data_IF_532349960898
#
_entry.id   IF_532349960898
#
_cell.length_a   1.000
_cell.length_b   1.000
_cell.length_c   1.000
_cell.angle_alpha   90.00
_cell.angle_beta   90.00
_cell.angle_gamma   90.00
#
_symmetry.space_group_name_H-M   'P 1'
#
loop_
_entity.id
_entity.type
_entity.pdbx_description
1 polymer ?
#
# COMPACT_ATOMS: atom_id res chain seq x y z
N UNK A 1 -23.69 9.58 24.33
CA UNK A 1 -22.84 10.69 24.73
C UNK A 1 -23.75 12.24 23.89
N UNK A 2 -23.81 11.52 22.80
CA UNK A 2 -24.68 12.96 21.80
C UNK A 2 -26.05 13.12 22.20
N UNK A 3 -26.51 11.46 22.30
CA UNK A 3 -28.44 11.40 22.88
C UNK A 3 -28.47 12.03 23.93
N UNK A 4 -27.19 12.60 24.85
CA UNK A 4 -27.47 12.87 26.26
C UNK A 4 -27.00 14.40 26.32
N UNK A 5 -26.91 15.09 24.92
CA UNK A 5 -26.46 16.30 25.55
C UNK A 5 -24.80 16.44 25.75
N UNK A 6 -24.23 15.63 25.80
CA UNK A 6 -22.70 16.15 25.84
C UNK A 6 -21.70 16.61 25.53
N UNK A 7 -21.95 16.48 24.05
CA UNK A 7 -21.35 17.11 23.08
C UNK A 7 -22.22 17.57 21.86
N UNK A 8 -22.16 18.24 21.21
CA UNK A 8 -22.89 19.35 20.08
C UNK A 8 -23.22 18.42 18.81
N UNK A 9 -24.26 17.72 18.52
CA UNK A 9 -24.53 16.46 17.83
C UNK A 9 -23.76 17.30 16.30
N UNK A 10 -23.04 18.02 16.07
CA UNK A 10 -22.51 18.83 15.18
C UNK A 10 -21.18 18.10 14.14
N UNK A 11 -20.35 17.72 16.09
CA UNK A 11 -18.95 17.19 16.04
C UNK A 11 -19.20 16.14 15.98
N UNK A 12 -20.11 15.21 16.68
CA UNK A 12 -20.20 13.60 16.77
C UNK A 12 -21.71 13.19 16.36
N UNK A 13 -21.56 12.66 15.13
CA UNK A 13 -23.21 12.44 15.00
C UNK A 13 -23.48 11.10 15.75
N UNK A 14 -24.36 10.43 15.53
CA UNK A 14 -24.84 9.58 16.41
C UNK A 14 -24.42 8.21 15.12
N UNK A 15 -24.20 7.27 15.75
CA UNK A 15 -24.05 5.79 15.19
C UNK A 15 -25.02 5.88 13.69
N UNK A 16 -26.34 5.46 14.30
CA UNK A 16 -27.35 5.13 13.36
C UNK A 16 -27.35 6.12 12.85
N UNK A 17 -27.02 7.38 12.31
CA UNK A 17 -26.82 8.75 11.40
C UNK A 17 -25.78 8.71 10.14
N UNK A 18 -24.79 7.65 10.92
CA UNK A 18 -23.95 7.49 10.06
C UNK A 18 -24.54 6.23 9.15
N UNK A 19 -25.05 5.49 9.67
CA UNK A 19 -25.75 3.90 8.74
C UNK A 19 -26.37 4.70 7.97
N UNK A 20 -27.64 5.46 8.05
CA UNK A 20 -28.19 6.07 7.40
C UNK A 20 -27.61 6.88 6.17
N UNK A 21 -27.03 7.30 6.59
CA UNK A 21 -26.18 8.45 5.26
C UNK A 21 -25.71 7.59 4.30
N UNK A 22 -24.61 6.18 5.02
CA UNK A 22 -24.24 5.64 4.33
C UNK A 22 -24.97 4.73 2.83
N UNK A 23 -26.09 4.15 4.11
CA UNK A 23 -27.04 3.82 2.62
C UNK A 23 -27.29 4.52 1.72
N UNK A 24 -27.72 5.66 2.06
CA UNK A 24 -28.26 6.83 1.15
C UNK A 24 -27.33 6.71 0.34
N UNK A 25 -25.91 6.99 0.74
CA UNK A 25 -24.47 7.37 -0.36
C UNK A 25 -24.39 6.21 -1.83
N UNK A 26 -24.87 5.10 -0.61
CA UNK A 26 -24.72 3.78 -1.56
C UNK A 26 -25.80 3.43 -2.36
N UNK A 27 -27.02 3.66 -2.03
CA UNK A 27 -28.46 3.45 -3.29
C UNK A 27 -28.08 4.58 -4.26
N UNK A 28 -27.81 6.02 -4.06
CA UNK A 28 -27.24 7.06 -4.65
C UNK A 28 -26.32 6.93 -5.64
N UNK A 29 -25.12 5.84 -5.66
CA UNK A 29 -23.96 5.42 -6.21
C UNK A 29 -23.14 6.29 -6.31
N UNK A 30 -22.92 7.53 -5.68
CA UNK A 30 -21.93 8.34 -5.28
C UNK A 30 -20.90 7.33 -4.32
N UNK A 31 -21.33 6.32 -3.40
CA UNK A 31 -19.92 5.80 -2.83
C UNK A 31 -19.24 4.93 -3.44
N UNK A 32 -20.62 4.07 -3.91
CA UNK A 32 -19.88 3.15 -5.27
C UNK A 32 -18.83 3.67 -6.60
N UNK A 33 -18.90 4.94 -6.92
CA UNK A 33 -18.31 5.52 -7.75
C UNK A 33 -16.86 5.87 -7.34
N UNK A 34 -17.01 6.65 -6.22
CA UNK A 34 -16.24 6.56 -5.72
C UNK A 34 -14.86 6.02 -4.61
N UNK A 35 -15.70 4.50 -4.09
CA UNK A 35 -14.90 3.40 -4.08
C UNK A 35 -14.17 3.12 -5.29
N UNK A 36 -14.88 2.60 -6.69
CA UNK A 36 -14.49 2.15 -7.34
C UNK A 36 -13.07 3.06 -7.86
N UNK A 37 -13.19 4.72 -8.27
CA UNK A 37 -12.40 5.29 -8.73
C UNK A 37 -10.58 4.89 -7.82
N UNK A 38 -10.89 5.40 -6.44
CA UNK A 38 -10.09 4.72 -5.56
C UNK A 38 -9.43 3.42 -5.10
N UNK A 39 -10.04 2.13 -5.56
CA UNK A 39 -9.72 1.40 -5.98
C UNK A 39 -8.63 0.70 -6.57
N UNK A 40 -9.48 1.41 -8.15
CA UNK A 40 -8.87 1.57 -9.45
C UNK A 40 -7.03 2.20 -9.18
N UNK A 41 -7.07 3.18 -8.59
CA UNK A 41 -5.70 3.90 -8.47
C UNK A 41 -4.65 3.30 -7.67
N UNK A 42 -5.69 2.65 -6.30
CA UNK A 42 -4.53 1.88 -5.51
C UNK A 42 -4.41 0.73 -6.11
N UNK A 43 -4.91 -0.54 -6.94
CA UNK A 43 -4.10 -1.01 -7.72
C UNK A 43 -3.41 -0.68 -9.01
N UNK A 44 -3.77 -0.49 -9.48
CA UNK A 44 -2.44 0.08 -10.85
C UNK A 44 -1.36 0.70 -10.02
N UNK A 45 -1.05 1.59 -8.81
CA UNK A 45 -0.48 2.03 -8.45
C UNK A 45 0.72 1.08 -7.34
N UNK A 46 0.13 0.09 -6.58
CA UNK A 46 0.57 -1.19 -6.10
C UNK A 46 1.03 -1.89 -7.04
N UNK A 47 0.45 -2.53 -7.97
CA UNK A 47 1.05 -3.22 -9.18
C UNK A 47 2.51 -3.03 -9.62
N UNK A 48 2.45 -1.81 -9.69
CA UNK A 48 3.31 -1.10 -10.60
C UNK A 48 5.04 -0.59 -9.47
N UNK A 49 4.25 -0.40 -8.21
CA UNK A 49 5.09 -0.28 -7.24
C UNK A 49 5.79 -1.41 -6.31
N UNK A 50 4.93 -2.54 -6.62
CA UNK A 50 5.21 -3.85 -5.75
C UNK A 50 6.07 -4.21 -6.97
N UNK A 51 5.88 -4.70 -8.00
CA UNK A 51 6.45 -5.01 -9.46
C UNK A 51 7.88 -4.58 -9.41
N UNK A 52 8.10 -2.84 -9.53
CA UNK A 52 9.21 -2.37 -9.14
C UNK A 52 10.38 -2.67 -8.20
N UNK A 53 9.68 -2.55 -7.34
CA UNK A 53 10.08 -2.92 -5.79
C UNK A 53 10.77 -4.22 -5.67
N UNK A 54 10.02 -5.20 -6.14
CA UNK A 54 10.56 -7.18 -6.09
C UNK A 54 11.49 -6.88 -7.00
N UNK A 55 11.53 -6.14 -8.49
CA UNK A 55 12.72 -6.47 -9.63
C UNK A 55 14.15 -5.73 -9.03
N UNK A 56 13.47 -4.48 -8.42
CA UNK A 56 14.87 -3.89 -8.53
C UNK A 56 15.35 -4.45 -6.96
N UNK A 57 14.75 -4.75 -6.01
CA UNK A 57 15.06 -5.71 -4.60
C UNK A 57 15.91 -6.75 -4.80
N UNK A 58 15.18 -7.48 -5.96
CA UNK A 58 16.10 -8.74 -6.31
C UNK A 58 17.54 -8.13 -7.06
N UNK A 59 17.73 -7.44 -7.89
CA UNK A 59 18.76 -7.10 -8.68
C UNK A 59 19.85 -6.50 -7.86
N UNK A 60 19.38 -5.74 -6.50
CA UNK A 60 19.74 -4.97 -5.50
C UNK A 60 20.39 -6.40 -4.54
N UNK A 61 20.03 -7.24 -4.04
CA UNK A 61 19.93 -8.19 -3.15
C UNK A 61 20.54 -9.21 -3.95
N UNK A 62 20.86 -9.52 -5.21
CA UNK A 62 21.77 -10.79 -6.09
C UNK A 62 23.00 -10.47 -6.38
N UNK A 63 23.43 -8.74 -6.32
CA UNK A 63 24.55 -8.45 -7.46
C UNK A 63 25.05 -7.26 -5.74
N UNK A 64 26.67 -7.67 -5.89
CA UNK A 64 27.29 -6.26 -5.20
C UNK A 64 27.59 -5.30 -6.02
N UNK A 65 27.55 -4.88 -7.33
CA UNK A 65 27.58 -3.84 -7.97
C UNK A 65 26.36 -3.24 -8.16
N UNK A 66 25.24 -3.68 -8.03
CA UNK A 66 24.00 -2.69 -7.93
C UNK A 66 24.08 -2.50 -6.89
N UNK A 67 24.45 -3.42 -5.82
CA UNK A 67 24.05 -3.06 -4.21
C UNK A 67 24.94 -1.24 -4.03
N UNK A 68 26.33 -1.28 -4.22
CA UNK A 68 27.20 -0.36 -4.72
C UNK A 68 26.76 0.59 -5.20
N UNK A 69 25.61 0.54 -6.06
CA UNK A 69 25.20 1.84 -6.79
C UNK A 69 23.80 1.81 -6.46
N UNK A 70 22.69 1.46 -6.03
CA UNK A 70 21.58 1.40 -5.81
C UNK A 70 21.69 1.86 -4.36
N UNK A 71 22.25 1.27 -3.40
CA UNK A 71 22.00 1.73 -2.05
C UNK A 71 22.05 2.55 -1.51
N UNK A 72 22.98 3.64 -1.82
CA UNK A 72 23.04 4.74 -1.31
C UNK A 72 22.13 5.24 -1.77
N UNK A 73 21.11 5.18 -2.65
CA UNK A 73 20.69 6.23 -3.82
C UNK A 73 19.31 5.71 -2.97
N UNK A 74 18.97 4.85 -2.03
CA UNK A 74 17.42 4.52 -1.58
C UNK A 74 17.36 4.78 0.05
N UNK A 75 18.69 4.16 0.47
CA UNK A 75 19.04 5.38 1.76
C UNK A 75 18.70 6.39 2.01
N UNK A 76 19.12 7.95 0.69
CA UNK A 76 19.04 8.42 1.08
C UNK A 76 17.46 9.26 0.49
N UNK A 77 16.60 8.46 -0.09
CA UNK A 77 15.37 9.07 -0.89
C UNK A 77 14.29 8.34 0.11
N UNK A 78 14.39 7.42 0.85
CA UNK A 78 13.81 6.43 1.12
C UNK A 78 13.05 7.94 2.74
N UNK A 79 13.69 8.43 3.32
CA UNK A 79 13.18 8.99 4.96
C UNK A 79 12.05 10.54 4.13
N UNK A 80 12.53 10.84 2.40
CA UNK A 80 11.44 11.74 2.15
C UNK A 80 10.06 11.45 2.12
N UNK A 81 9.36 12.00 2.88
CA UNK A 81 8.17 11.91 2.70
C UNK A 81 7.09 12.00 1.43
N UNK A 82 6.82 10.54 1.05
CA UNK A 82 6.52 10.43 -0.15
C UNK A 82 5.52 11.27 -1.05
N UNK A 83 4.06 11.47 0.43
CA UNK A 83 2.87 12.52 -0.11
C UNK A 83 3.67 13.99 -0.20
N UNK A 84 4.79 14.21 0.25
CA UNK A 84 5.43 15.86 -0.24
C UNK A 84 5.86 15.83 -1.89
N UNK A 85 6.35 14.66 -2.60
CA UNK A 85 6.56 14.72 -3.68
C UNK A 85 5.38 15.14 -4.44
N UNK A 86 4.00 14.61 -4.00
CA UNK A 86 2.87 14.99 -4.72
C UNK A 86 2.69 16.25 -5.79
N UNK A 87 2.98 17.56 -5.27
CA UNK A 87 2.81 18.74 -6.21
C UNK A 87 3.75 18.63 -7.06
N UNK A 88 5.37 18.12 -7.18
CA UNK A 88 6.45 17.85 -8.19
C UNK A 88 6.05 16.98 -9.22
N UNK A 89 5.08 15.58 -8.50
CA UNK A 89 4.71 14.66 -9.68
C UNK A 89 3.67 15.31 -10.34
N UNK A 90 2.42 16.20 -9.91
CA UNK A 90 1.57 16.90 -10.83
C UNK A 90 2.36 17.31 -11.24
N UNK A 91 3.51 18.63 -11.25
CA UNK A 91 3.96 19.36 -12.05
C UNK A 91 4.43 18.22 -13.31
N UNK A 92 5.19 17.28 -13.40
CA UNK A 92 5.68 16.29 -14.40
C UNK A 92 4.38 16.08 -15.10
N UNK A 93 3.60 15.14 -14.26
CA UNK A 93 2.79 14.12 -14.86
C UNK A 93 1.47 14.82 -15.07
N UNK A 94 1.37 15.94 -15.38
CA UNK A 94 -0.07 16.73 -14.90
C UNK A 94 -1.36 16.40 -13.94
N UNK A 95 -2.16 17.08 -13.43
CA UNK A 95 -3.48 17.05 -13.23
C UNK A 95 -4.17 15.81 -13.65
N UNK A 96 -4.22 14.68 -13.02
CA UNK A 96 -4.99 13.49 -13.85
C UNK A 96 -5.06 12.31 -13.05
N UNK A 97 -5.34 10.99 -13.56
CA UNK A 97 -4.99 9.82 -12.91
C UNK A 97 -3.63 8.94 -12.70
N UNK A 98 -2.68 9.37 -13.43
CA UNK A 98 -1.17 9.39 -13.77
C UNK A 98 -0.49 9.26 -12.22
N UNK A 99 -0.61 11.08 -12.27
CA UNK A 99 -0.25 11.24 -11.06
C UNK A 99 -0.29 10.86 -9.87
N UNK A 100 -1.67 10.64 -9.28
CA UNK A 100 -2.58 9.29 -8.32
C UNK A 100 -1.94 8.15 -8.35
N UNK A 101 -1.60 7.34 -9.28
CA UNK A 101 -1.22 6.28 -10.04
C UNK A 101 0.37 6.01 -9.55
N UNK A 102 1.11 7.65 -9.91
CA UNK A 102 2.41 7.26 -9.48
C UNK A 102 2.85 7.26 -8.00
N UNK A 103 2.02 8.34 -7.42
CA UNK A 103 2.74 8.97 -6.13
C UNK A 103 2.44 7.43 -5.20
N UNK A 104 0.94 6.82 -5.63
CA UNK A 104 0.88 5.49 -4.86
C UNK A 104 1.93 4.20 -5.24
N UNK A 105 2.56 4.55 -6.72
CA UNK A 105 3.78 3.76 -6.71
C UNK A 105 4.67 4.09 -6.33
N UNK A 106 5.24 5.08 -5.81
CA UNK A 106 6.22 5.68 -4.83
C UNK A 106 6.47 5.12 -3.71
N UNK A 107 5.64 5.23 -3.08
CA UNK A 107 4.79 4.59 -1.78
C UNK A 107 4.73 3.68 -1.69
N UNK A 108 4.51 2.59 -2.43
CA UNK A 108 4.56 0.92 -2.53
C UNK A 108 5.94 0.58 -2.85
N UNK A 109 6.99 1.24 -4.11
CA UNK A 109 8.10 0.86 -3.96
C UNK A 109 9.10 0.35 -2.56
N UNK A 110 9.31 1.62 -2.14
CA UNK A 110 10.37 1.26 -1.47
C UNK A 110 10.37 0.13 0.02
N UNK A 111 8.92 0.07 0.75
CA UNK A 111 8.83 -0.84 1.86
C UNK A 111 8.86 -2.36 0.82
N UNK A 112 8.64 -2.66 -0.42
CA UNK A 112 8.83 -3.88 -0.89
C UNK A 112 10.17 -4.04 -1.86
N UNK A 113 10.70 -2.97 -2.14
CA UNK A 113 12.48 -3.05 -2.58
C UNK A 113 13.02 -3.10 -1.27
N UNK A 114 12.89 -2.79 -0.39
CA UNK A 114 13.28 -2.46 1.31
C UNK A 114 13.96 -4.17 1.51
N UNK A 115 12.35 -4.43 1.76
CA UNK A 115 12.06 -6.41 2.31
C UNK A 115 12.68 -7.24 1.18
N UNK A 116 12.42 -6.67 0.10
CA UNK A 116 12.83 -8.17 -1.17
C UNK A 116 15.02 -8.34 -1.04
N UNK A 117 15.12 -6.85 -0.86
CA UNK A 117 16.98 -7.00 -0.90
C UNK A 117 17.30 -7.57 0.92
N UNK A 118 16.44 -7.23 2.07
CA UNK A 118 16.47 -7.91 3.05
C UNK A 118 16.14 -9.53 3.47
N UNK A 119 15.41 -9.78 2.62
CA UNK A 119 14.54 -11.15 2.37
C UNK A 119 15.98 -12.02 1.99
N UNK A 120 16.37 -11.03 0.72
CA UNK A 120 17.24 -12.06 -0.29
C UNK A 120 19.03 -11.91 0.49
N UNK A 121 19.42 -11.15 1.00
CA UNK A 121 20.80 -11.09 1.97
C UNK A 121 20.42 -12.01 3.50
N UNK A 122 18.81 -12.19 3.69
CA UNK A 122 18.83 -13.19 4.82
C UNK A 122 18.99 -14.36 4.62
N UNK A 123 19.01 -14.94 3.33
CA UNK A 123 19.01 -16.40 3.29
C UNK A 123 20.43 -16.82 3.81
N UNK A 124 20.33 -17.95 4.43
CA UNK A 124 20.77 -18.84 5.61
C UNK A 124 22.28 -19.80 4.77
N UNK A 125 23.54 -18.72 4.86
CA UNK A 125 24.54 -19.25 4.42
C UNK A 125 24.87 -20.85 4.25
N UNK A 126 24.47 -21.71 5.32
CA UNK A 126 24.48 -23.11 5.12
C UNK A 126 23.23 -23.78 4.23
N UNK A 127 22.38 -23.18 3.68
CA UNK A 127 21.13 -23.82 2.98
C UNK A 127 22.04 -23.72 1.79
N UNK A 128 22.41 -22.54 1.09
CA UNK A 128 23.35 -22.16 0.14
C UNK A 128 24.44 -22.32 -0.20
N UNK A 129 25.22 -23.59 1.14
CA UNK A 129 26.30 -24.13 0.93
C UNK A 129 26.18 -25.82 1.18
N UNK A 130 25.14 -26.04 1.35
CA UNK A 130 24.41 -27.69 1.77
C UNK A 130 23.81 -27.85 -0.03
N UNK A 131 23.27 -26.81 -1.00
CA UNK A 131 22.59 -27.02 -2.04
C UNK A 131 23.54 -27.21 -3.00
N UNK A 132 24.48 -25.96 -2.92
CA UNK A 132 25.56 -26.46 -3.87
C UNK A 132 26.44 -27.74 -3.83
N UNK A 133 27.26 -28.04 -2.40
CA UNK A 133 27.61 -29.49 -1.89
C UNK A 133 26.36 -30.29 -2.45
N UNK A 134 25.16 -30.72 -2.83
CA UNK A 134 24.50 -31.32 -3.75
C UNK A 134 24.16 -31.18 -5.22
N UNK A 135 25.51 -30.39 -5.88
CA UNK A 135 25.54 -30.35 -7.18
C UNK A 135 24.53 -29.36 -7.60
N UNK A 136 23.68 -28.43 -7.06
CA UNK A 136 23.19 -27.31 -7.47
C UNK A 136 23.99 -26.16 -8.43
N UNK A 137 23.24 -25.64 -9.15
CA UNK A 137 24.13 -25.19 -10.24
C UNK A 137 23.56 -23.49 -9.30
N UNK A 138 24.14 -22.15 -9.88
CA UNK A 138 23.95 -20.96 -9.39
C UNK A 138 22.16 -20.85 -9.70
N UNK A 139 21.50 -20.89 -10.68
CA UNK A 139 20.35 -20.56 -11.02
C UNK A 139 19.62 -21.27 -9.87
N UNK A 140 19.52 -22.53 -9.71
CA UNK A 140 19.15 -23.96 -8.35
C UNK A 140 18.63 -23.24 -7.15
N UNK A 141 20.23 -22.62 -6.62
CA UNK A 141 20.43 -22.01 -5.48
C UNK A 141 19.81 -20.68 -5.27
N UNK A 142 19.58 -19.96 -6.50
CA UNK A 142 18.84 -18.48 -6.46
C UNK A 142 17.09 -18.73 -6.11
N UNK A 143 17.03 -19.66 -6.99
CA UNK A 143 15.23 -19.61 -7.41
C UNK A 143 15.23 -20.97 -6.10
N UNK A 144 15.21 -21.91 -5.79
CA UNK A 144 14.90 -22.97 -4.71
C UNK A 144 15.57 -22.66 -3.37
N UNK A 145 16.73 -21.70 -2.94
CA UNK A 145 16.81 -21.35 -1.90
C UNK A 145 16.49 -20.22 -1.25
N UNK A 146 17.18 -18.84 -2.31
CA UNK A 146 17.23 -17.64 -1.89
C UNK A 146 15.91 -17.07 -1.88
N UNK A 147 15.09 -16.94 -3.31
CA UNK A 147 13.91 -16.51 -3.39
C UNK A 147 12.92 -17.29 -2.52
N UNK A 148 12.80 -18.75 -2.34
CA UNK A 148 12.23 -19.44 -1.31
C UNK A 148 12.17 -19.00 0.17
N UNK A 149 13.35 -18.46 0.46
CA UNK A 149 13.72 -18.16 1.51
C UNK A 149 13.25 -16.74 2.21
N UNK A 150 13.34 -15.86 0.87
CA UNK A 150 13.33 -14.26 0.69
C UNK A 150 11.29 -14.23 1.05
N UNK A 151 10.84 -15.25 0.23
CA UNK A 151 9.45 -14.72 -0.27
C UNK A 151 8.81 -14.14 1.23
N UNK A 152 8.62 -14.70 2.32
CA UNK A 152 8.30 -14.56 3.69
C UNK A 152 8.06 -12.87 4.01
N UNK A 153 9.53 -12.83 4.02
CA UNK A 153 10.18 -11.10 3.64
C UNK A 153 9.44 -10.34 2.81
N UNK A 154 9.40 -10.32 1.52
CA UNK A 154 9.22 -9.70 0.29
C UNK A 154 7.16 -9.91 0.75
N UNK A 155 7.06 -10.62 0.73
CA UNK A 155 5.29 -10.39 1.36
C UNK A 155 4.95 -9.44 2.82
N UNK A 156 6.03 -9.71 3.54
CA UNK A 156 5.67 -8.90 4.63
C UNK A 156 6.13 -7.13 4.21
N UNK A 157 7.42 -6.94 3.25
CA UNK A 157 7.19 -5.76 2.27
C UNK A 157 6.07 -5.05 1.48
N UNK A 158 5.10 -6.25 0.92
CA UNK A 158 3.90 -6.09 -0.47
C UNK A 158 2.72 -5.69 0.52
N UNK A 159 2.68 -6.14 2.11
CA UNK A 159 1.66 -6.07 3.52
C UNK A 159 2.03 -4.08 3.71
N UNK A 160 3.29 -3.99 4.08
CA UNK A 160 3.33 -2.63 3.92
C UNK A 160 3.03 -1.50 2.86
N UNK A 161 3.78 -1.72 1.74
CA UNK A 161 2.99 -1.37 0.56
C UNK A 161 1.83 -1.09 0.32
N UNK A 162 0.75 -1.88 0.93
CA UNK A 162 -0.50 -2.08 1.24
C UNK A 162 -1.02 -1.18 1.47
N UNK A 163 -0.95 -0.83 2.84
CA UNK A 163 -1.05 0.49 4.15
C UNK A 163 -0.51 1.56 3.43
N UNK A 164 0.50 1.57 2.92
CA UNK A 164 0.87 3.15 2.35
C UNK A 164 0.47 3.35 1.29
N UNK A 165 -0.09 2.59 -0.17
CA UNK A 165 -1.48 2.71 -0.94
C UNK A 165 -2.47 3.25 -0.48
N UNK A 166 -3.07 2.88 0.42
CA UNK A 166 -4.22 3.61 1.29
C UNK A 166 -4.39 4.44 1.41
N UNK A 167 -2.99 4.91 2.18
CA UNK A 167 -2.85 6.39 2.92
C UNK A 167 -2.34 7.39 1.41
N UNK A 168 -1.88 6.68 0.66
CA UNK A 168 -1.24 7.87 -0.16
C UNK A 168 -2.27 8.17 -1.16
N UNK A 169 -3.42 6.93 -1.49
CA UNK A 169 -4.72 7.46 -2.24
C UNK A 169 -5.45 8.54 -2.13
N UNK A 170 -5.70 8.20 -0.52
CA UNK A 170 -6.63 9.25 0.52
C UNK A 170 -5.63 10.43 0.15
N UNK A 171 -4.55 11.02 0.75
CA UNK A 171 -4.00 12.41 0.03
C UNK A 171 -3.83 12.69 -0.60
N UNK A 172 -3.54 11.77 -1.60
CA UNK A 172 -3.58 12.13 -3.20
C UNK A 172 -4.88 12.20 -3.57
N UNK A 173 -6.20 11.88 -3.43
CA UNK A 173 -7.61 12.34 -3.91
C UNK A 173 -7.75 13.58 -2.94
N UNK A 174 -6.98 14.12 -2.03
CA UNK A 174 -7.49 15.38 -1.19
C UNK A 174 -7.01 16.46 -2.08
N UNK A 175 -5.48 16.01 -2.56
CA UNK A 175 -5.25 17.46 -3.07
C UNK A 175 -5.57 17.80 -4.32
N UNK A 176 -5.95 17.22 -5.54
CA UNK A 176 -5.90 16.92 -6.42
C UNK A 176 -6.54 16.24 -7.49
N UNK A 177 -7.77 15.27 -7.20
CA UNK A 177 -9.21 14.54 -7.63
C UNK A 177 -10.22 15.32 -7.51
N UNK A 178 -11.23 15.24 -8.28
CA UNK A 178 -12.51 15.62 -8.08
C UNK A 178 -13.89 14.33 -7.97
N UNK A 179 -13.08 13.04 -7.84
CA UNK A 179 -13.91 12.20 -7.36
C UNK A 179 -12.99 10.84 -6.30
N UNK A 180 -13.43 10.38 -5.49
CA UNK A 180 -12.46 9.36 -4.69
C UNK A 180 -12.98 9.46 -3.69
N UNK A 181 -12.80 8.71 -2.46
CA UNK A 181 -13.05 8.48 -1.15
C UNK A 181 -12.08 9.86 -0.50
N UNK A 182 -11.18 10.31 -0.70
CA UNK A 182 -10.44 11.36 0.23
C UNK A 182 -10.68 12.39 -0.60
N UNK A 183 -11.27 12.14 -1.64
CA UNK A 183 -12.17 13.88 -2.46
C UNK A 183 -13.24 13.69 -1.25
N UNK A 184 -13.61 12.84 -1.05
CA UNK A 184 -15.60 12.59 -0.66
C UNK A 184 -15.28 13.21 0.87
N UNK A 185 -14.48 12.36 1.52
CA UNK A 185 -13.66 13.06 2.89
C UNK A 185 -13.94 14.54 3.00
N UNK A 186 -12.57 15.05 2.31
CA UNK A 186 -12.86 16.50 2.27
C UNK A 186 -13.71 17.56 1.82
N UNK A 187 -14.60 17.14 0.95
CA UNK A 187 -15.69 17.68 0.52
C UNK A 187 -16.87 17.63 1.83
N UNK A 188 -16.66 16.75 2.09
CA UNK A 188 -17.90 16.90 3.04
C UNK A 188 -17.48 17.55 4.45
N UNK A 189 -16.10 17.85 4.71
CA UNK A 189 -15.27 18.37 6.05
C UNK A 189 -15.70 19.91 5.48
N UNK A 190 -15.34 20.32 4.47
CA UNK A 190 -15.21 21.92 4.14
C UNK A 190 -16.98 22.20 4.27
N UNK A 191 -17.79 21.18 4.14
CA UNK A 191 -19.91 21.88 3.79
C UNK A 191 -19.80 21.36 5.30
N UNK A 192 -19.05 21.18 6.32
CA UNK A 192 -19.74 20.31 7.31
C UNK A 192 -20.71 19.38 7.72
N UNK A 193 -20.54 18.42 6.70
CA UNK A 193 -21.14 17.53 6.69
C UNK A 193 -20.69 16.29 7.60
N UNK A 194 -20.87 16.41 8.79
CA UNK A 194 -20.10 15.59 9.45
C UNK A 194 -20.09 13.92 9.65
N UNK A 195 -21.94 13.82 9.34
CA UNK A 195 -22.63 12.77 8.87
C UNK A 195 -21.92 11.38 7.95
N UNK A 196 -21.63 12.60 6.72
CA UNK A 196 -20.88 12.13 5.29
C UNK A 196 -19.71 12.17 5.17
N UNK A 197 -18.75 12.84 6.09
CA UNK A 197 -17.62 13.33 6.82
C UNK A 197 -17.32 11.56 7.02
N UNK A 198 -17.88 11.14 8.42
CA UNK A 198 -17.82 10.04 8.99
C UNK A 198 -18.34 8.83 8.33
N UNK A 199 -19.02 8.59 7.61
CA UNK A 199 -19.30 7.29 6.50
C UNK A 199 -18.06 7.43 5.82
N UNK A 200 -17.88 8.35 5.10
CA UNK A 200 -16.49 7.94 4.09
C UNK A 200 -15.23 7.66 4.57
N UNK A 201 -15.19 7.44 6.32
CA UNK A 201 -14.44 7.39 7.14
C UNK A 201 -14.16 6.09 7.34
N UNK A 202 -15.72 5.46 7.46
CA UNK A 202 -15.61 4.12 7.72
C UNK A 202 -15.63 3.66 6.62
N UNK A 203 -16.07 3.70 5.35
CA UNK A 203 -15.33 3.55 4.56
C UNK A 203 -14.11 3.12 4.10
N UNK A 204 -12.98 3.68 4.22
CA UNK A 204 -11.73 3.37 4.53
C UNK A 204 -11.39 2.35 5.36
N UNK A 205 -11.72 2.55 6.70
CA UNK A 205 -11.96 1.45 7.54
C UNK A 205 -12.04 -0.15 7.15
N UNK A 206 -13.45 0.09 6.19
CA UNK A 206 -13.60 -1.20 6.08
C UNK A 206 -12.85 -1.72 4.52
N UNK A 207 -12.58 -0.73 3.86
CA UNK A 207 -11.05 -1.23 2.83
C UNK A 207 -9.66 -1.68 3.56
N UNK A 208 -9.52 -0.74 4.39
CA UNK A 208 -8.00 -1.46 4.84
C UNK A 208 -8.22 -2.56 5.38
N UNK A 209 -9.39 -2.45 6.63
CA UNK A 209 -9.64 -4.20 6.87
C UNK A 209 -9.43 -5.19 5.64
N UNK A 210 -9.99 -4.71 4.78
CA UNK A 210 -10.30 -6.05 3.10
C UNK A 210 -9.13 -6.30 2.66
N UNK A 211 -8.23 -4.96 2.54
CA UNK A 211 -6.70 -5.32 2.12
C UNK A 211 -6.33 -6.12 2.80
N UNK A 212 -5.90 -5.93 3.93
CA UNK A 212 -5.37 -6.59 5.07
C UNK A 212 -5.88 -8.03 5.23
N UNK A 213 -7.13 -8.51 5.03
CA UNK A 213 -7.58 -9.61 4.94
C UNK A 213 -6.85 -10.71 3.83
N UNK A 214 -7.10 -9.70 2.69
CA UNK A 214 -6.88 -10.63 0.93
C UNK A 214 -5.40 -10.69 1.11
N UNK A 215 -4.69 -9.81 1.72
CA UNK A 215 -3.12 -9.78 1.82
C UNK A 215 -2.80 -11.04 2.34
N UNK A 216 -3.47 -11.21 3.87
CA UNK A 216 -3.28 -12.10 4.85
C UNK A 216 -3.74 -13.47 4.19
N UNK A 217 -4.54 -13.64 3.18
CA UNK A 217 -5.04 -15.13 2.53
C UNK A 217 -4.09 -15.67 1.50
N UNK A 218 -3.54 -14.49 0.81
CA UNK A 218 -2.52 -14.24 -0.33
C UNK A 218 -1.72 -15.03 0.14
N UNK A 219 -0.73 -14.59 1.23
CA UNK A 219 0.34 -14.75 2.31
C UNK A 219 0.06 -16.29 2.72
N UNK A 220 -0.95 -16.60 3.36
CA UNK A 220 -1.66 -18.34 3.65
C UNK A 220 -1.05 -19.18 2.86
N UNK A 221 -1.78 -18.52 1.29
CA UNK A 221 -1.65 -19.61 0.30
C UNK A 221 -0.01 -19.53 0.19
N UNK A 222 0.51 -18.29 -0.30
CA UNK A 222 1.72 -18.44 -1.20
C UNK A 222 3.12 -19.39 0.03
N UNK A 223 2.86 -19.13 1.40
CA UNK A 223 4.03 -19.54 2.37
C UNK A 223 3.47 -20.22 3.77
N UNK A 224 3.03 -21.61 3.14
CA UNK A 224 2.46 -22.26 4.12
C UNK A 224 3.38 -22.79 5.19
N UNK A 225 4.86 -22.74 4.82
CA UNK A 225 6.08 -23.77 5.15
C UNK A 225 6.62 -22.24 6.59
N UNK A 226 6.44 -21.29 6.66
CA UNK A 226 6.76 -20.13 7.66
C UNK A 226 5.96 -20.18 8.84
N UNK A 227 4.93 -20.86 9.12
CA UNK A 227 4.12 -21.07 10.00
C UNK A 227 4.71 -22.03 11.40
N UNK A 228 5.94 -22.28 11.10
CA UNK A 228 6.10 -23.77 12.23
C UNK A 228 7.39 -23.06 13.20
N UNK A 229 7.87 -21.62 13.47
CA UNK A 229 8.95 -21.22 14.72
C UNK A 229 7.61 -19.72 15.13
#
# INVERSE_FOLDING_TARGET
MCRFGLVESLYLPAPSAILVEFTRMLLSGELLMSIWLSLKRIIWGFLLGCGMGILVGLAVGLSPVMEALIDPLLSLTYPIPKIALLPLIILWLGIGESSKVAIIAVGAFYPVCINTIAGVKGADPLLISAARSLGANRLQVIQKVVLMSALPVILAGIRLAAGMSLLLVVSAEMVAATAGIGYLILYAGDLMLTTKLMAGILVLCVLGLGSTLVLQRIERALVPWSRGR
#
